data_IF_670977470602
#
_entry.id   IF_670977470602
#
_cell.length_a   1.000
_cell.length_b   1.000
_cell.length_c   1.000
_cell.angle_alpha   90.00
_cell.angle_beta   90.00
_cell.angle_gamma   90.00
#
_symmetry.space_group_name_H-M   'P 1'
#
loop_
_entity.id
_entity.type
_entity.pdbx_description
1 polymer ?
#
# COMPACT_ATOMS: atom_id res chain seq x y z
N UNK A 1 1.33 -2.88 16.81
CA UNK A 1 1.42 -1.21 16.22
C UNK A 1 1.40 -1.02 14.96
N UNK A 2 0.27 -1.98 14.48
CA UNK A 2 -0.05 -1.17 12.83
C UNK A 2 -1.94 -0.81 12.98
N UNK A 3 -2.16 0.32 13.40
CA UNK A 3 -3.20 0.95 13.38
C UNK A 3 -3.46 2.58 12.73
N UNK A 4 -3.68 2.16 11.21
CA UNK A 4 -4.61 2.96 10.61
C UNK A 4 -5.56 2.50 9.51
N UNK A 5 -7.09 2.55 10.20
CA UNK A 5 -7.72 3.68 9.81
C UNK A 5 -8.46 4.12 11.46
N UNK A 6 -8.01 4.93 11.73
CA UNK A 6 -8.53 6.01 13.09
C UNK A 6 -10.07 6.24 12.92
N UNK A 7 -10.79 5.57 12.51
CA UNK A 7 -12.74 5.93 12.56
C UNK A 7 -13.15 4.64 12.29
N UNK A 8 -14.11 4.60 13.22
CA UNK A 8 -14.70 3.71 13.29
C UNK A 8 -15.53 2.75 12.28
N UNK A 9 -15.34 1.72 11.90
CA UNK A 9 -15.87 0.57 10.83
C UNK A 9 -14.96 1.05 9.70
N UNK A 10 -13.98 1.20 9.63
CA UNK A 10 -12.93 0.99 8.82
C UNK A 10 -12.23 0.34 8.45
N UNK A 11 -11.93 -0.25 7.73
CA UNK A 11 -11.61 -2.14 6.70
C UNK A 11 -10.33 -2.20 7.24
N UNK A 12 -9.74 -3.26 7.78
CA UNK A 12 -8.11 -3.74 7.80
C UNK A 12 -7.73 -3.57 6.42
N UNK A 13 -6.11 -3.74 6.58
CA UNK A 13 -5.24 -3.95 5.20
C UNK A 13 -5.80 -5.67 4.74
N UNK A 14 -5.61 -6.54 5.51
CA UNK A 14 -5.70 -8.17 4.75
C UNK A 14 -7.28 -8.00 4.40
N UNK A 15 -8.03 -7.41 5.18
CA UNK A 15 -9.40 -7.18 4.30
C UNK A 15 -9.39 -6.87 3.06
N UNK A 16 -9.03 -5.63 3.07
CA UNK A 16 -8.98 -5.08 1.53
C UNK A 16 -8.51 -5.95 0.70
N UNK A 17 -6.95 -6.47 0.67
CA UNK A 17 -6.74 -7.22 0.38
C UNK A 17 -7.12 -8.47 -0.52
N UNK A 18 -8.02 -8.90 1.00
CA UNK A 18 -8.97 -10.52 0.71
C UNK A 18 -9.79 -9.78 -0.47
N UNK A 19 -10.62 -8.57 -0.64
CA UNK A 19 -11.48 -8.11 -1.00
C UNK A 19 -11.38 -8.12 -2.46
N UNK A 20 -10.38 -7.33 -2.74
CA UNK A 20 -9.73 -6.67 -3.91
C UNK A 20 -8.80 -7.64 -4.64
N UNK A 21 -8.56 -9.14 -4.12
CA UNK A 21 -8.02 -10.08 -4.95
C UNK A 21 -6.63 -9.64 -4.78
N UNK A 22 -6.05 -9.15 -4.30
CA UNK A 22 -4.34 -8.38 -4.41
C UNK A 22 -3.49 -9.34 -3.71
N UNK A 23 -3.56 -10.37 -3.16
CA UNK A 23 -3.31 -11.66 -2.75
C UNK A 23 -1.96 -11.97 -3.52
N UNK A 24 -0.76 -11.98 -3.62
CA UNK A 24 -0.11 -12.54 -4.66
C UNK A 24 -0.06 -11.79 -5.85
N UNK A 25 -0.24 -10.40 -6.02
CA UNK A 25 -0.72 -9.60 -7.01
C UNK A 25 0.36 -8.52 -6.72
N UNK A 26 0.35 -7.95 -5.52
CA UNK A 26 1.41 -6.65 -5.29
C UNK A 26 3.02 -6.87 -5.09
N UNK A 27 3.59 -6.01 -5.98
CA UNK A 27 5.26 -6.14 -6.33
C UNK A 27 6.03 -6.21 -4.69
N UNK A 28 5.67 -5.52 -3.86
CA UNK A 28 6.53 -4.99 -2.22
C UNK A 28 6.75 -3.84 -2.10
N UNK A 29 6.48 -3.17 -0.78
CA UNK A 29 6.65 -1.87 -0.14
C UNK A 29 7.76 -1.70 -0.47
N UNK A 30 9.07 -2.59 -0.20
CA UNK A 30 10.37 -2.15 -0.86
C UNK A 30 10.50 -1.86 -2.29
N UNK A 31 11.95 -0.92 -2.66
CA UNK A 31 12.16 -0.52 -3.56
C UNK A 31 12.85 -2.02 -4.66
N UNK A 32 12.13 -2.13 -5.65
CA UNK A 32 12.38 -3.14 -6.56
C UNK A 32 12.48 -2.55 -8.06
N UNK A 33 13.90 -2.39 -8.46
CA UNK A 33 14.19 -1.66 -10.12
C UNK A 33 12.91 -2.51 -10.80
N UNK A 34 11.98 -1.98 -11.82
CA UNK A 34 12.18 -1.92 -13.12
C UNK A 34 11.99 -2.67 -13.89
N UNK A 35 13.18 -3.21 -14.08
CA UNK A 35 13.79 -4.36 -14.78
C UNK A 35 13.53 -5.87 -14.12
N UNK A 36 13.33 -6.30 -12.66
CA UNK A 36 13.59 -6.74 -11.94
C UNK A 36 11.77 -7.16 -11.61
N UNK A 37 10.99 -5.88 -11.82
CA UNK A 37 9.58 -6.85 -11.80
C UNK A 37 8.52 -7.36 -12.83
N UNK A 38 8.59 -8.32 -12.93
CA UNK A 38 7.16 -8.92 -13.91
C UNK A 38 6.16 -8.27 -14.32
N UNK A 39 5.63 -7.14 -13.61
CA UNK A 39 4.21 -6.75 -13.64
C UNK A 39 4.57 -5.03 -13.14
N UNK A 40 3.57 -4.52 -13.54
CA UNK A 40 3.31 -3.16 -13.23
C UNK A 40 3.23 -3.01 -11.50
N UNK A 41 4.30 -1.88 -10.81
CA UNK A 41 4.36 -1.58 -9.48
C UNK A 41 3.34 -1.61 -9.31
N UNK A 42 2.49 -2.19 -8.35
CA UNK A 42 1.42 -2.01 -7.64
C UNK A 42 1.15 -2.63 -5.93
N UNK A 43 1.19 -1.51 -4.88
CA UNK A 43 1.17 -1.91 -3.65
C UNK A 43 0.10 -1.58 -3.04
N UNK A 44 -0.42 -1.57 -1.48
CA UNK A 44 -1.32 -1.21 -0.86
C UNK A 44 -1.00 -0.33 0.29
N UNK A 45 -1.45 0.68 0.43
CA UNK A 45 -0.66 1.53 1.91
C UNK A 45 -1.74 2.05 2.31
N UNK A 46 -2.23 1.65 3.79
CA UNK A 46 -3.16 2.29 4.22
C UNK A 46 -2.83 3.66 5.21
N UNK A 47 -3.90 4.20 4.68
CA UNK A 47 -3.38 5.91 5.56
C UNK A 47 -4.57 6.51 5.84
N UNK A 48 -4.61 7.97 6.27
CA UNK A 48 -5.41 8.35 7.36
C UNK A 48 -5.29 9.69 6.85
N UNK A 49 -5.83 10.70 5.72
CA UNK A 49 -5.51 11.80 5.12
C UNK A 49 -5.59 13.08 6.43
N UNK A 50 -6.97 12.82 6.71
CA UNK A 50 -7.13 13.71 7.91
C UNK A 50 -5.94 13.95 9.03
N UNK A 51 -5.49 12.51 9.27
CA UNK A 51 -4.42 12.35 10.58
C UNK A 51 -2.67 12.64 9.95
N UNK A 52 -2.83 12.83 8.39
CA UNK A 52 -1.79 13.31 8.19
C UNK A 52 -0.47 12.29 8.07
N UNK A 53 -1.29 11.03 8.00
CA UNK A 53 -0.18 9.26 8.37
C UNK A 53 -0.43 8.73 6.98
N UNK A 54 0.39 7.90 6.75
CA UNK A 54 0.60 6.78 5.82
C UNK A 54 0.86 6.80 4.59
N UNK A 55 0.48 7.90 4.23
CA UNK A 55 -0.02 8.26 2.55
C UNK A 55 1.67 8.59 2.08
N UNK A 56 2.60 9.45 3.04
CA UNK A 56 3.40 9.43 2.78
C UNK A 56 4.82 8.17 2.57
N UNK A 57 4.58 7.08 3.32
CA UNK A 57 5.57 5.44 2.43
C UNK A 57 4.77 5.15 0.91
N UNK A 58 3.29 5.73 1.25
CA UNK A 58 2.79 5.42 -0.62
C UNK A 58 3.64 6.32 -1.80
N UNK A 59 3.74 7.97 -1.33
CA UNK A 59 4.02 8.60 -2.18
C UNK A 59 5.80 8.23 -2.66
N UNK A 60 6.36 7.66 -1.37
CA UNK A 60 7.91 7.58 -1.70
C UNK A 60 7.91 6.33 -1.72
N UNK A 61 7.43 5.42 -2.07
CA UNK A 61 7.19 4.31 -2.81
C UNK A 61 7.36 4.41 -4.33
N UNK A 62 6.12 5.21 -4.59
CA UNK A 62 5.45 5.49 -6.10
C UNK A 62 6.82 6.32 -6.47
N UNK A 63 7.51 6.95 -5.78
CA UNK A 63 8.62 8.05 -6.62
C UNK A 63 9.67 7.22 -6.85
N UNK A 64 10.04 6.17 -6.42
CA UNK A 64 10.98 5.16 -7.31
C UNK A 64 10.65 4.66 -8.70
N UNK A 65 9.45 4.88 -9.21
CA UNK A 65 9.45 4.62 -10.28
C UNK A 65 8.78 5.72 -11.69
N UNK A 66 8.56 6.69 -10.83
CA UNK A 66 8.02 8.39 -11.83
C UNK A 66 9.13 8.63 -12.76
#
# INVERSE_FOLDING_TARGET
MNLLPNKNGACGEEELRHYFRLNGRTTGKTYIPKEKLQTRPMELFMCSVKQKEGYGEAFRWLSNYL
#
